data_IF_514521578215
#
_entry.id   IF_514521578215
#
_cell.length_a   1.000
_cell.length_b   1.000
_cell.length_c   1.000
_cell.angle_alpha   90.00
_cell.angle_beta   90.00
_cell.angle_gamma   90.00
#
_symmetry.space_group_name_H-M   'P 1'
#
loop_
_entity.id
_entity.type
_entity.pdbx_description
1 polymer ?
#
# COMPACT_ATOMS: atom_id res chain seq x y z
N UNK A 1 20.34 -23.58 3.65
CA UNK A 1 20.79 -23.43 2.29
C UNK A 1 20.97 -22.21 1.73
N UNK A 2 22.27 -21.60 1.90
CA UNK A 2 22.46 -20.13 1.33
C UNK A 2 22.27 -19.66 -0.16
N UNK A 3 21.22 -18.93 -0.66
CA UNK A 3 21.44 -18.63 -1.92
C UNK A 3 21.80 -17.43 -2.28
N UNK A 4 23.31 -17.80 -3.20
CA UNK A 4 24.41 -17.20 -3.67
C UNK A 4 23.47 -16.04 -4.95
N UNK A 5 22.93 -14.78 -4.87
CA UNK A 5 22.32 -14.36 -5.90
C UNK A 5 23.49 -13.35 -6.97
N UNK A 6 24.73 -13.35 -6.01
CA UNK A 6 26.31 -12.27 -6.60
C UNK A 6 26.03 -12.74 -7.97
N UNK A 7 26.15 -14.39 -8.66
CA UNK A 7 26.39 -14.44 -9.84
C UNK A 7 25.94 -13.99 -11.11
N UNK A 8 24.79 -14.05 -10.56
CA UNK A 8 23.51 -13.09 -11.16
C UNK A 8 23.31 -11.84 -11.37
N UNK A 9 23.77 -11.42 -10.36
CA UNK A 9 24.15 -9.70 -10.45
C UNK A 9 25.73 -9.61 -11.58
N UNK A 10 26.60 -10.00 -11.06
CA UNK A 10 27.56 -10.00 -12.18
C UNK A 10 27.50 -10.02 -13.57
N UNK A 11 26.45 -11.24 -13.61
CA UNK A 11 26.57 -11.54 -15.38
C UNK A 11 25.95 -10.34 -16.21
N UNK A 12 25.01 -8.73 -14.97
CA UNK A 12 24.41 -8.42 -16.05
C UNK A 12 25.18 -7.19 -15.46
N UNK A 13 25.89 -6.83 -14.92
CA UNK A 13 27.00 -5.52 -14.11
C UNK A 13 27.13 -4.74 -15.19
N UNK A 14 28.24 -5.46 -16.94
CA UNK A 14 28.26 -4.60 -17.79
C UNK A 14 27.22 -4.17 -18.72
N UNK A 15 25.73 -4.15 -18.33
CA UNK A 15 24.25 -4.01 -19.01
C UNK A 15 24.45 -2.50 -18.66
N UNK A 16 23.85 -1.69 -19.45
CA UNK A 16 23.08 -0.29 -18.75
C UNK A 16 22.41 -0.02 -17.91
N UNK A 17 22.28 0.97 -16.96
CA UNK A 17 21.94 0.83 -15.82
C UNK A 17 20.47 2.25 -15.85
N UNK A 18 19.54 1.69 -16.58
CA UNK A 18 18.63 2.85 -17.01
C UNK A 18 17.33 3.11 -15.76
N UNK A 19 16.99 3.92 -15.40
CA UNK A 19 15.32 3.87 -15.14
C UNK A 19 14.04 3.68 -15.89
N UNK A 20 13.31 2.48 -15.75
CA UNK A 20 12.27 2.15 -16.73
C UNK A 20 11.04 3.01 -16.64
N UNK A 21 10.74 3.80 -15.50
CA UNK A 21 9.53 3.79 -15.35
C UNK A 21 8.97 3.41 -14.05
N UNK A 22 7.39 3.75 -13.77
CA UNK A 22 6.76 3.08 -12.73
C UNK A 22 5.58 2.42 -13.30
N UNK A 23 5.40 1.34 -12.61
CA UNK A 23 3.78 0.43 -12.78
C UNK A 23 3.04 0.57 -11.38
N UNK A 24 1.70 0.82 -11.48
CA UNK A 24 1.04 0.01 -10.30
C UNK A 24 0.80 -1.26 -10.23
N UNK A 25 0.86 -1.40 -8.76
CA UNK A 25 0.60 -3.03 -8.13
C UNK A 25 -1.00 -3.01 -8.29
N UNK A 26 -1.50 -3.66 -9.36
CA UNK A 26 -2.82 -4.29 -9.71
C UNK A 26 -3.26 -5.71 -9.87
N UNK A 27 -2.78 -6.46 -8.49
CA UNK A 27 -3.30 -7.65 -8.67
C UNK A 27 -4.78 -8.10 -9.03
N UNK A 28 -5.05 -9.31 -9.50
CA UNK A 28 -6.40 -9.71 -10.35
C UNK A 28 -7.11 -10.27 -8.82
N UNK A 29 -8.23 -9.63 -8.48
CA UNK A 29 -9.26 -10.26 -7.37
C UNK A 29 -10.31 -10.87 -7.72
N UNK A 30 -10.54 -11.87 -7.66
CA UNK A 30 -11.37 -13.23 -7.47
C UNK A 30 -11.90 -13.47 -5.97
N UNK A 31 -13.00 -13.92 -6.27
CA UNK A 31 -14.35 -14.57 -4.91
C UNK A 31 -13.24 -15.73 -4.39
N UNK A 32 -13.36 -16.25 -3.80
CA UNK A 32 -13.10 -17.36 -3.00
C UNK A 32 -13.66 -18.37 -2.30
N UNK A 33 -14.27 -19.57 -2.48
CA UNK A 33 -14.91 -20.44 -1.56
C UNK A 33 -14.76 -20.46 -0.66
N UNK A 34 -15.75 -19.77 0.39
CA UNK A 34 -14.88 -20.09 1.93
C UNK A 34 -14.69 -21.82 2.07
N UNK A 35 -14.37 -22.58 2.88
CA UNK A 35 -14.22 -23.89 2.99
C UNK A 35 -13.78 -23.89 4.67
N UNK A 36 -14.38 -24.59 5.71
CA UNK A 36 -14.75 -24.52 6.82
C UNK A 36 -13.87 -25.01 7.41
N UNK A 37 -12.73 -25.36 6.94
CA UNK A 37 -11.21 -26.20 7.21
C UNK A 37 -10.02 -25.52 7.38
N UNK A 38 -9.96 -24.37 6.16
CA UNK A 38 -8.78 -23.17 6.30
C UNK A 38 -9.20 -22.11 7.07
N UNK A 39 -7.60 -22.16 7.80
CA UNK A 39 -7.65 -21.19 9.08
C UNK A 39 -7.78 -19.15 8.39
N UNK A 40 -7.74 -19.67 7.15
CA UNK A 40 -8.30 -17.61 6.42
C UNK A 40 -10.04 -17.99 6.31
N UNK A 41 -10.02 -17.01 7.23
CA UNK A 41 -11.54 -16.17 6.74
C UNK A 41 -11.92 -15.72 6.03
N UNK A 42 -11.44 -15.81 4.61
CA UNK A 42 -11.43 -15.11 3.40
C UNK A 42 -11.86 -15.24 2.57
N UNK A 43 -12.66 -14.41 2.22
CA UNK A 43 -13.79 -15.11 0.91
C UNK A 43 -13.23 -14.11 -0.76
N UNK A 44 -11.85 -13.81 -0.85
CA UNK A 44 -11.59 -13.38 -1.89
C UNK A 44 -9.79 -14.08 -1.51
N UNK A 45 -9.30 -14.51 -3.39
CA UNK A 45 -7.87 -14.58 -3.06
C UNK A 45 -7.34 -13.12 -4.45
N UNK A 46 -6.13 -12.92 -4.62
CA UNK A 46 -5.58 -12.40 -5.05
C UNK A 46 -4.18 -13.04 -5.98
N UNK A 47 -4.22 -12.81 -7.26
CA UNK A 47 -3.27 -13.32 -8.37
C UNK A 47 -2.52 -12.08 -8.52
N UNK A 48 -1.17 -12.11 -8.76
CA UNK A 48 -0.19 -11.11 -9.17
C UNK A 48 -0.56 -11.11 -10.76
N UNK A 49 -0.48 -9.89 -11.24
CA UNK A 49 0.14 -10.08 -12.54
C UNK A 49 1.89 -9.85 -12.97
N UNK A 50 2.13 -10.35 -13.83
CA UNK A 50 3.18 -10.55 -14.58
C UNK A 50 3.55 -9.28 -14.52
N UNK A 51 4.90 -9.01 -14.12
CA UNK A 51 5.56 -7.40 -14.47
C UNK A 51 5.32 -7.55 -16.08
N UNK A 52 5.37 -6.13 -16.60
CA UNK A 52 4.57 -5.70 -18.13
C UNK A 52 6.12 -6.10 -18.90
N UNK A 53 6.05 -6.84 -20.01
CA UNK A 53 7.03 -7.68 -20.68
C UNK A 53 7.66 -6.82 -21.72
N UNK A 54 6.45 -6.10 -21.91
CA UNK A 54 6.84 -4.96 -23.52
C UNK A 54 7.72 -4.09 -22.30
N UNK A 55 8.07 -3.63 -21.18
CA UNK A 55 8.80 -2.87 -20.48
C UNK A 55 10.09 -3.10 -19.82
N UNK A 56 10.23 -4.49 -19.62
CA UNK A 56 11.52 -5.21 -18.95
C UNK A 56 12.18 -6.04 -20.24
N UNK A 57 11.63 -6.30 -21.31
CA UNK A 57 12.18 -7.17 -22.25
C UNK A 57 13.53 -6.51 -22.86
N UNK A 58 14.57 -7.16 -22.69
CA UNK A 58 15.96 -6.98 -22.94
C UNK A 58 16.56 -5.51 -22.28
N UNK A 59 16.02 -5.65 -20.91
CA UNK A 59 16.70 -4.42 -20.19
C UNK A 59 16.84 -5.06 -18.96
N UNK A 60 18.03 -6.31 -18.94
CA UNK A 60 18.61 -6.76 -17.86
C UNK A 60 19.35 -5.33 -17.23
N UNK A 61 20.04 -5.52 -16.04
CA UNK A 61 20.15 -4.33 -15.32
C UNK A 61 19.50 -3.19 -14.89
N UNK A 62 18.57 -2.53 -15.67
CA UNK A 62 17.91 -1.65 -15.33
C UNK A 62 16.56 -1.49 -14.07
N UNK A 63 15.88 -0.41 -13.78
CA UNK A 63 15.08 -0.42 -12.29
C UNK A 63 14.04 0.00 -13.00
N UNK A 64 13.09 -0.53 -12.28
CA UNK A 64 11.85 -0.28 -12.24
C UNK A 64 11.05 -0.21 -10.72
N UNK A 65 10.44 0.49 -10.97
CA UNK A 65 9.34 1.42 -9.88
C UNK A 65 7.85 0.80 -9.63
N UNK A 66 7.59 -0.17 -8.60
CA UNK A 66 6.55 -0.48 -8.40
C UNK A 66 5.57 0.41 -7.20
N UNK A 67 4.59 1.02 -7.75
CA UNK A 67 3.56 1.63 -6.88
C UNK A 67 2.73 0.85 -5.71
N UNK A 68 2.27 0.05 -5.04
CA UNK A 68 1.86 -0.49 -4.11
C UNK A 68 1.02 0.81 -3.46
N UNK A 69 -0.49 0.25 -3.64
CA UNK A 69 -1.37 1.28 -2.92
C UNK A 69 -1.71 0.27 -1.19
N UNK A 70 -1.86 1.56 -0.84
CA UNK A 70 -2.28 1.05 1.13
C UNK A 70 -3.41 0.11 1.36
N UNK A 71 -4.04 0.09 0.34
CA UNK A 71 -5.41 -0.97 0.33
C UNK A 71 -4.85 -2.36 0.28
N UNK A 72 -3.75 -2.58 -0.51
CA UNK A 72 -3.01 -3.91 -0.56
C UNK A 72 -2.03 -3.81 0.66
N UNK A 73 -1.79 -3.21 1.56
CA UNK A 73 -1.02 -3.21 2.70
C UNK A 73 -1.42 -3.32 3.95
N UNK A 74 -2.88 -3.26 4.10
CA UNK A 74 -3.80 -3.47 4.62
C UNK A 74 -3.44 -4.99 5.69
N UNK A 75 -3.51 -4.77 7.12
CA UNK A 75 -3.28 -6.57 7.73
C UNK A 75 -4.53 -7.45 6.58
N UNK A 76 -5.74 -7.21 6.89
CA UNK A 76 -6.53 -8.71 5.86
C UNK A 76 -5.77 -8.73 4.27
N UNK A 77 -4.96 -7.27 3.53
CA UNK A 77 -4.65 -7.98 2.41
C UNK A 77 -3.26 -8.38 2.50
N UNK A 78 -2.74 -8.23 3.37
CA UNK A 78 -1.13 -8.90 3.66
C UNK A 78 -1.45 -10.18 4.15
N UNK A 79 -2.18 -10.55 5.07
CA UNK A 79 -2.75 -11.85 5.01
C UNK A 79 -2.97 -12.87 4.30
N UNK A 80 -3.57 -12.35 3.52
CA UNK A 80 -4.19 -12.72 2.44
C UNK A 80 -2.86 -13.72 1.12
N UNK A 81 -2.19 -12.37 1.22
CA UNK A 81 -0.83 -12.60 0.28
C UNK A 81 0.20 -13.44 0.83
N UNK A 82 0.23 -13.31 2.57
CA UNK A 82 1.30 -13.98 3.14
C UNK A 82 0.67 -15.39 2.86
N UNK A 83 -0.41 -16.05 3.26
CA UNK A 83 -1.03 -17.36 3.18
C UNK A 83 -0.72 -17.93 1.68
N UNK A 84 -0.96 -16.91 0.13
CA UNK A 84 -0.85 -17.54 -0.71
C UNK A 84 0.24 -17.91 -1.40
N UNK A 85 1.35 -17.10 -0.78
CA UNK A 85 2.23 -17.15 -1.20
C UNK A 85 2.45 -17.85 -2.61
N UNK A 86 1.99 -16.37 -3.35
CA UNK A 86 1.99 -16.53 -5.57
C UNK A 86 4.01 -15.96 -5.65
N UNK A 87 4.76 -16.62 -4.92
CA UNK A 87 5.91 -15.95 -4.71
C UNK A 87 7.20 -17.22 -5.29
N UNK A 88 7.61 -17.04 -6.43
CA UNK A 88 8.45 -17.89 -6.80
C UNK A 88 10.26 -17.37 -6.75
N UNK A 89 11.20 -18.30 -6.02
CA UNK A 89 12.41 -18.46 -6.04
C UNK A 89 12.87 -17.84 -4.59
N UNK A 90 13.86 -17.04 -4.52
CA UNK A 90 14.75 -16.34 -3.07
C UNK A 90 15.55 -15.75 -3.36
N UNK A 91 15.73 -14.36 -3.03
CA UNK A 91 16.63 -12.71 -3.96
C UNK A 91 16.36 -12.40 -5.18
N UNK A 92 16.36 -13.54 -5.88
CA UNK A 92 15.93 -13.33 -7.28
C UNK A 92 14.63 -14.40 -7.22
N UNK A 93 13.47 -13.23 -7.68
CA UNK A 93 12.21 -14.11 -8.02
C UNK A 93 11.55 -13.28 -9.48
N UNK A 94 10.79 -14.91 -9.79
CA UNK A 94 10.45 -14.76 -11.00
C UNK A 94 9.49 -13.68 -11.49
N UNK A 95 9.32 -12.93 -12.83
CA UNK A 95 8.42 -11.51 -12.57
C UNK A 95 6.98 -12.32 -12.88
N UNK A 96 6.73 -12.87 -12.22
CA UNK A 96 5.30 -13.36 -12.07
C UNK A 96 4.83 -13.57 -10.38
N UNK A 97 5.62 -13.46 -10.05
CA UNK A 97 5.51 -13.79 -8.23
C UNK A 97 4.98 -12.21 -7.83
N UNK A 98 4.17 -12.07 -6.75
CA UNK A 98 3.85 -10.98 -6.21
C UNK A 98 4.46 -10.33 -5.17
N UNK A 99 4.64 -8.75 -5.74
CA UNK A 99 5.74 -7.91 -5.19
C UNK A 99 5.33 -7.51 -3.64
N UNK A 100 4.53 -7.55 -3.00
CA UNK A 100 4.52 -7.89 -1.42
C UNK A 100 5.26 -9.03 -1.14
N UNK A 101 4.53 -9.72 -1.62
CA UNK A 101 5.01 -11.53 -0.84
C UNK A 101 6.52 -11.38 -1.01
N UNK A 102 7.24 -11.12 -1.96
CA UNK A 102 8.81 -10.82 -2.09
C UNK A 102 9.58 -9.87 -1.53
N UNK A 103 8.24 -8.58 -1.03
CA UNK A 103 9.25 -7.81 -0.43
C UNK A 103 9.07 -7.99 1.09
N UNK A 104 7.77 -8.97 1.56
CA UNK A 104 7.92 -9.79 3.18
C UNK A 104 9.14 -11.31 2.83
N UNK A 105 9.34 -11.47 2.14
CA UNK A 105 10.23 -12.91 2.24
C UNK A 105 11.79 -12.14 2.00
N UNK A 106 11.59 -11.46 1.48
CA UNK A 106 13.03 -10.79 1.41
C UNK A 106 13.44 -9.96 2.62
N UNK A 107 12.60 -9.93 3.28
CA UNK A 107 12.63 -9.12 4.61
C UNK A 107 12.95 -7.25 4.67
N UNK A 108 11.99 -7.14 3.85
CA UNK A 108 11.56 -5.29 3.88
C UNK A 108 10.62 -4.99 4.46
N UNK A 109 9.09 -6.02 4.75
CA UNK A 109 8.36 -5.57 5.31
C UNK A 109 7.42 -6.76 5.96
N UNK A 110 6.99 -6.41 7.13
CA UNK A 110 6.55 -7.43 7.84
C UNK A 110 5.43 -8.11 7.09
N UNK A 111 5.27 -9.47 7.10
CA UNK A 111 4.03 -10.33 6.95
C UNK A 111 2.77 -10.02 7.95
N UNK A 112 1.56 -10.71 7.81
CA UNK A 112 0.56 -10.66 8.93
C UNK A 112 0.05 -12.01 8.69
N UNK A 113 -0.41 -12.45 10.00
CA UNK A 113 -0.92 -13.97 10.11
C UNK A 113 -2.15 -14.07 10.63
N UNK A 114 -3.17 -14.92 10.50
CA UNK A 114 -4.34 -14.86 11.71
C UNK A 114 -3.62 -15.53 13.58
N UNK A 115 -4.28 -14.77 14.23
CA UNK A 115 -4.27 -14.64 15.03
C UNK A 115 -3.71 -16.02 16.25
N UNK A 116 -4.22 -17.04 15.74
CA UNK A 116 -3.27 -18.29 16.19
C UNK A 116 -2.29 -18.44 15.68
N UNK A 117 -1.78 -17.74 15.13
CA UNK A 117 -0.07 -17.65 14.55
C UNK A 117 0.55 -17.37 15.59
N UNK A 118 1.53 -18.03 16.53
CA UNK A 118 2.86 -16.82 17.48
C UNK A 118 3.57 -16.62 16.68
N UNK A 119 3.70 -15.28 16.20
CA UNK A 119 4.95 -14.84 15.94
C UNK A 119 5.74 -14.57 16.18
N UNK A 120 6.30 -14.82 17.32
CA UNK A 120 7.36 -14.89 18.14
C UNK A 120 8.14 -15.89 17.45
N UNK A 121 7.67 -17.12 17.32
CA UNK A 121 8.00 -18.64 16.25
C UNK A 121 8.01 -18.33 14.94
N UNK A 122 8.23 -17.37 14.35
CA UNK A 122 8.56 -16.98 13.16
C UNK A 122 9.93 -16.51 12.78
N UNK A 123 10.63 -16.36 13.48
CA UNK A 123 12.02 -15.69 12.88
C UNK A 123 12.31 -14.11 12.72
N UNK A 124 10.70 -13.58 12.92
CA UNK A 124 10.99 -12.21 12.03
C UNK A 124 11.99 -11.54 12.80
N UNK A 125 12.25 -11.43 13.92
CA UNK A 125 13.43 -11.15 14.92
C UNK A 125 14.79 -11.39 14.87
N UNK A 126 16.03 -10.50 14.13
CA UNK A 126 17.20 -11.78 14.19
C UNK A 126 18.12 -11.49 15.55
N UNK A 127 17.11 -11.54 16.47
CA UNK A 127 17.69 -11.00 17.69
C UNK A 127 18.06 -9.53 18.01
N UNK A 128 18.00 -8.51 17.28
CA UNK A 128 18.21 -7.33 17.28
C UNK A 128 17.00 -6.62 17.43
N UNK A 129 16.57 -5.99 19.12
CA UNK A 129 15.61 -5.64 19.26
C UNK A 129 15.28 -4.95 18.82
N UNK A 130 13.46 -4.68 17.58
CA UNK A 130 13.44 -3.19 17.00
C UNK A 130 13.12 -2.68 17.98
N UNK A 131 13.64 -1.15 17.71
CA UNK A 131 13.36 -0.38 18.56
C UNK A 131 11.52 0.52 17.96
N UNK A 132 10.83 0.45 19.22
CA UNK A 132 9.35 -0.19 18.54
C UNK A 132 8.79 1.96 18.25
N UNK A 133 10.28 2.96 18.96
CA UNK A 133 10.16 4.35 18.81
C UNK A 133 9.80 4.60 17.30
N UNK A 134 10.38 4.09 16.06
CA UNK A 134 10.71 4.53 14.84
C UNK A 134 9.60 4.26 13.98
N UNK A 135 8.02 3.99 14.53
CA UNK A 135 6.81 3.76 14.02
C UNK A 135 5.85 4.82 14.93
N UNK A 136 6.07 5.33 15.99
CA UNK A 136 5.08 5.99 16.64
C UNK A 136 5.24 7.30 17.06
N UNK A 137 5.88 8.39 16.01
CA UNK A 137 5.25 9.22 16.10
C UNK A 137 4.05 10.14 16.19
N UNK A 138 3.59 9.94 17.17
CA UNK A 138 2.38 10.45 17.91
C UNK A 138 2.93 11.77 18.43
N UNK A 139 2.87 13.14 17.64
CA UNK A 139 3.11 14.30 17.56
C UNK A 139 2.34 14.64 18.40
N UNK A 140 2.28 14.90 19.72
CA UNK A 140 1.77 15.82 20.71
C UNK A 140 2.86 15.66 21.80
N UNK A 141 3.68 16.97 20.77
CA UNK A 141 4.42 17.62 22.42
C UNK A 141 4.57 18.73 22.12
N UNK A 142 3.84 20.17 22.11
CA UNK A 142 3.93 21.36 21.88
C UNK A 142 4.84 22.02 23.39
N UNK A 143 6.42 21.87 23.04
CA UNK A 143 7.01 22.43 23.51
C UNK A 143 7.54 23.41 22.73
N UNK A 144 7.87 24.48 22.66
CA UNK A 144 7.74 25.62 22.01
C UNK A 144 9.29 26.05 22.68
N UNK A 145 10.73 25.70 22.12
CA UNK A 145 11.47 26.17 22.19
C UNK A 145 12.14 26.22 20.60
N UNK A 146 12.78 27.38 20.86
CA UNK A 146 14.20 28.01 19.66
C UNK A 146 14.20 26.82 18.46
N UNK A 147 13.97 26.31 17.56
CA UNK A 147 14.75 25.61 16.59
C UNK A 147 15.83 25.97 15.99
N UNK A 148 17.05 25.17 16.28
CA UNK A 148 18.37 25.00 16.14
C UNK A 148 18.35 24.17 14.73
N UNK A 149 18.64 25.20 13.36
CA UNK A 149 18.51 25.17 12.11
C UNK A 149 18.70 23.44 11.73
N UNK A 150 19.96 23.24 12.29
CA UNK A 150 20.66 22.41 12.27
C UNK A 150 20.41 20.97 12.82
N UNK A 151 19.35 20.95 13.74
CA UNK A 151 19.13 19.79 14.64
C UNK A 151 17.62 19.71 13.85
N UNK A 152 17.29 20.74 12.78
CA UNK A 152 15.64 20.36 12.21
C UNK A 152 15.73 19.53 11.08
N UNK A 153 17.46 20.17 9.60
CA UNK A 153 17.70 19.33 9.21
C UNK A 153 17.66 18.15 8.95
N UNK A 154 19.05 17.91 10.44
CA UNK A 154 19.04 16.55 10.78
C UNK A 154 17.71 15.16 10.94
N UNK A 155 16.86 16.03 11.76
CA UNK A 155 15.92 15.15 12.03
C UNK A 155 14.91 14.75 10.83
N UNK A 156 14.52 15.99 9.77
CA UNK A 156 14.38 16.44 8.71
C UNK A 156 14.79 14.80 7.56
N UNK A 157 16.60 14.79 7.85
CA UNK A 157 17.36 13.78 7.52
C UNK A 157 16.88 11.91 7.68
N UNK A 158 16.65 12.02 8.72
CA UNK A 158 16.31 10.77 9.18
C UNK A 158 15.72 10.64 9.26
N UNK A 159 13.74 11.35 9.06
CA UNK A 159 12.39 10.76 9.13
C UNK A 159 12.58 10.24 7.27
N UNK A 160 13.38 10.79 6.72
CA UNK A 160 13.65 10.63 5.02
C UNK A 160 14.05 9.36 4.68
N UNK A 161 15.23 9.11 5.76
CA UNK A 161 16.26 8.00 5.84
C UNK A 161 15.24 6.61 6.65
N UNK A 162 14.37 7.16 7.14
CA UNK A 162 13.47 5.82 7.89
C UNK A 162 12.22 5.69 7.24
N UNK A 163 11.74 6.94 6.25
CA UNK A 163 11.26 6.56 4.85
C UNK A 163 11.81 5.50 3.51
N UNK A 164 13.12 5.13 3.52
CA UNK A 164 13.44 5.11 2.23
C UNK A 164 14.80 4.13 2.73
N UNK A 165 14.42 3.05 2.90
CA UNK A 165 15.62 1.50 2.61
C UNK A 165 15.91 1.25 1.35
N UNK A 166 17.30 1.15 1.69
CA UNK A 166 17.87 0.79 0.21
C UNK A 166 18.62 -0.43 0.38
N UNK A 167 18.56 -1.20 1.74
CA UNK A 167 18.69 -2.66 2.12
C UNK A 167 17.54 -3.08 3.06
N UNK A 168 17.74 -4.23 3.04
CA UNK A 168 16.44 -5.15 4.07
C UNK A 168 17.43 -4.57 5.57
N UNK A 169 16.95 -4.20 6.56
CA UNK A 169 16.96 -4.32 7.83
C UNK A 169 17.69 -5.32 8.69
N UNK A 170 18.63 -5.17 9.67
CA UNK A 170 19.41 -6.46 9.67
C UNK A 170 18.61 -6.87 11.03
N UNK A 171 17.90 -5.92 11.53
CA UNK A 171 17.23 -6.27 12.96
C UNK A 171 15.60 -7.49 12.35
N UNK A 172 15.68 -7.38 10.46
CA UNK A 172 14.29 -8.11 10.50
C UNK A 172 13.31 -6.87 10.15
N UNK A 173 11.83 -7.55 9.07
CA UNK A 173 11.23 -6.86 8.15
C UNK A 173 10.91 -5.90 9.08
N UNK A 174 10.59 -4.39 8.59
CA UNK A 174 10.12 -3.13 9.21
C UNK A 174 8.41 -3.75 8.68
N UNK A 175 7.71 -3.38 10.29
CA UNK A 175 6.26 -2.84 10.39
C UNK A 175 5.80 -2.19 9.20
N UNK A 176 4.35 -2.33 8.66
CA UNK A 176 4.31 -1.14 7.55
C UNK A 176 3.66 -0.24 8.05
N UNK A 177 3.78 0.86 7.64
CA UNK A 177 3.53 2.03 8.53
C UNK A 177 2.02 1.85 7.88
N UNK A 178 0.92 2.44 8.49
CA UNK A 178 -0.39 2.95 8.45
C UNK A 178 -0.94 3.95 7.50
N UNK A 179 -1.39 4.15 6.74
CA UNK A 179 -2.04 5.16 5.61
C UNK A 179 -0.77 5.60 4.69
N UNK A 180 0.14 4.95 4.48
CA UNK A 180 1.31 5.45 3.56
C UNK A 180 1.17 3.67 2.55
N UNK A 181 1.46 4.26 1.01
CA UNK A 181 1.61 3.83 0.21
C UNK A 181 3.32 3.26 0.02
N UNK A 182 3.56 2.23 -0.35
CA UNK A 182 4.97 1.58 -0.52
C UNK A 182 5.38 1.70 -2.05
N UNK A 183 6.74 2.47 -2.04
CA UNK A 183 7.26 1.70 -3.62
C UNK A 183 8.63 1.48 -3.55
N UNK A 184 8.29 0.06 -4.38
CA UNK A 184 9.46 -0.70 -4.32
C UNK A 184 10.39 -0.75 -5.51
N UNK A 185 11.80 -0.75 -5.50
CA UNK A 185 12.16 -0.80 -6.49
C UNK A 185 12.85 -1.89 -6.63
N UNK A 186 12.77 -2.56 -8.26
CA UNK A 186 13.14 -3.77 -8.97
C UNK A 186 14.22 -3.42 -9.14
N UNK A 187 15.32 -4.70 -9.29
CA UNK A 187 16.20 -4.80 -10.66
C UNK A 187 15.84 -5.74 -11.15
N UNK A 188 15.43 -5.58 -12.73
CA UNK A 188 15.62 -6.58 -13.71
C UNK A 188 16.80 -7.77 -14.20
N UNK A 189 16.46 -8.30 -13.68
CA UNK A 189 17.40 -10.05 -14.01
C UNK A 189 16.90 -10.76 -15.22
N UNK A 190 18.28 -11.54 -15.61
CA UNK A 190 18.09 -12.64 -16.46
C UNK A 190 17.23 -13.92 -15.95
N UNK A 191 16.13 -14.71 -16.44
CA UNK A 191 15.62 -15.74 -16.12
C UNK A 191 16.64 -16.61 -15.53
N UNK A 192 16.43 -17.11 -14.44
CA UNK A 192 17.32 -18.12 -13.86
C UNK A 192 16.81 -19.95 -14.52
N UNK A 193 17.80 -20.71 -14.36
CA UNK A 193 17.68 -22.01 -15.19
C UNK A 193 16.61 -22.74 -13.67
N UNK A 194 16.64 -22.24 -12.56
CA UNK A 194 15.94 -22.70 -11.22
C UNK A 194 16.63 -21.73 -10.30
N UNK A 195 14.63 -21.60 -9.97
CA UNK A 195 14.29 -20.76 -9.06
C UNK A 195 13.78 -21.36 -7.44
N UNK A 196 15.17 -21.22 -6.29
CA UNK A 196 15.20 -22.07 -5.63
C UNK A 196 13.96 -21.81 -4.13
N UNK A 197 13.21 -23.08 -3.58
CA UNK A 197 12.32 -22.60 -2.43
C UNK A 197 12.92 -22.38 -1.12
N UNK A 198 12.37 -21.06 -0.13
CA UNK A 198 13.25 -20.77 1.16
C UNK A 198 11.87 -20.68 1.81
N UNK A 199 11.99 -20.60 3.20
CA UNK A 199 11.56 -20.02 3.83
C UNK A 199 12.23 -19.20 4.77
N UNK A 200 11.47 -17.53 5.17
CA UNK A 200 12.16 -16.40 5.99
C UNK A 200 11.28 -15.63 5.99
N UNK A 201 10.97 -15.15 7.30
CA UNK A 201 10.15 -14.05 7.78
C UNK A 201 8.67 -14.53 8.01
N UNK A 202 8.57 -15.94 8.21
CA UNK A 202 7.26 -16.19 8.19
C UNK A 202 6.52 -16.87 7.22
N UNK A 203 7.16 -16.32 5.83
CA UNK A 203 6.40 -17.06 4.84
C UNK A 203 7.48 -17.57 3.76
N UNK A 204 6.91 -19.03 2.88
CA UNK A 204 7.76 -19.54 2.36
C UNK A 204 7.63 -19.76 1.14
N UNK A 205 8.67 -19.43 0.00
CA UNK A 205 8.83 -19.09 -1.53
C UNK A 205 8.73 -20.47 -2.12
N UNK A 206 8.12 -20.78 -3.51
CA UNK A 206 8.15 -21.76 -4.22
C UNK A 206 9.31 -22.21 -5.34
N UNK A 207 9.38 -23.52 -5.50
CA UNK A 207 10.42 -23.40 -6.14
C UNK A 207 9.82 -23.17 -8.26
N UNK A 208 10.71 -22.92 -8.74
CA UNK A 208 9.93 -23.18 -10.12
C UNK A 208 11.16 -23.41 -11.43
N UNK A 209 10.76 -24.64 -12.03
CA UNK A 209 12.07 -25.33 -12.82
C UNK A 209 12.67 -24.73 -14.32
N UNK A 210 12.41 -25.24 -15.03
CA UNK A 210 13.24 -24.68 -16.29
C UNK A 210 12.71 -23.71 -17.29
N UNK A 211 11.07 -24.13 -17.23
CA UNK A 211 10.21 -23.61 -18.42
C UNK A 211 9.51 -22.03 -17.62
N UNK A 212 10.66 -21.47 -17.38
CA UNK A 212 9.63 -19.90 -16.90
C UNK A 212 10.15 -18.85 -18.33
N UNK A 213 9.28 -18.88 -18.59
CA UNK A 213 9.33 -17.65 -20.03
C UNK A 213 9.34 -16.23 -20.44
N UNK A 214 9.18 -15.74 -18.46
CA UNK A 214 9.54 -14.50 -18.43
C UNK A 214 11.02 -14.30 -17.81
N UNK A 215 11.30 -12.59 -16.92
CA UNK A 215 12.48 -12.60 -16.58
C UNK A 215 12.29 -12.94 -15.31
N UNK A 216 13.44 -12.15 -14.55
CA UNK A 216 13.61 -12.78 -13.22
C UNK A 216 13.60 -10.71 -12.36
N UNK A 217 13.44 -10.73 -11.10
CA UNK A 217 13.65 -9.36 -10.98
C UNK A 217 14.23 -9.42 -8.74
N UNK A 218 14.55 -8.50 -8.71
CA UNK A 218 15.37 -8.12 -7.27
C UNK A 218 15.10 -7.48 -6.65
N UNK A 219 14.62 -7.26 -5.57
CA UNK A 219 14.03 -5.82 -4.79
C UNK A 219 15.36 -5.35 -4.21
N UNK A 220 15.89 -3.94 -4.61
CA UNK A 220 16.65 -2.84 -4.17
C UNK A 220 16.49 -2.42 -3.25
N UNK A 221 14.83 -1.80 -3.11
CA UNK A 221 14.68 -0.52 -2.17
C UNK A 221 13.27 -0.52 -1.99
N UNK A 222 12.70 -0.04 -0.79
CA UNK A 222 11.67 0.12 -0.59
C UNK A 222 10.91 1.30 -0.05
N UNK A 223 10.51 2.54 -0.40
CA UNK A 223 9.48 3.82 -0.15
C UNK A 223 8.31 3.91 0.34
N UNK A 224 8.40 4.04 1.90
CA UNK A 224 6.91 4.97 2.60
C UNK A 224 6.80 5.98 1.42
N UNK A 225 5.74 6.42 1.26
CA UNK A 225 4.97 7.79 0.29
C UNK A 225 3.61 7.65 0.81
N UNK A 226 3.04 9.16 1.47
CA UNK A 226 2.73 9.56 1.78
C UNK A 226 1.50 10.21 0.24
N UNK A 227 0.36 8.65 -0.43
CA UNK A 227 -0.55 9.43 -1.41
C UNK A 227 0.53 9.09 -2.76
N UNK A 228 1.42 8.18 -2.67
CA UNK A 228 2.42 8.16 -3.70
C UNK A 228 2.08 6.75 -4.50
N UNK A 229 1.26 6.23 -4.45
CA UNK A 229 0.50 4.97 -5.52
C UNK A 229 -0.06 5.38 -6.18
N UNK A 230 -0.62 6.65 -6.86
CA UNK A 230 -1.48 7.02 -7.60
C UNK A 230 -0.41 7.44 -9.28
N UNK A 231 -0.78 7.02 -10.20
CA UNK A 231 -0.29 7.25 -11.69
C UNK A 231 0.44 8.63 -11.57
N UNK A 232 1.60 8.52 -11.91
CA UNK A 232 2.22 10.39 -12.12
C UNK A 232 1.31 10.99 -13.30
N UNK A 233 0.60 10.29 -14.03
CA UNK A 233 0.05 11.07 -14.95
C UNK A 233 -1.01 12.05 -14.35
N UNK A 234 -1.14 11.69 -13.47
CA UNK A 234 -2.29 12.62 -12.62
C UNK A 234 -2.40 13.52 -11.57
N UNK A 235 -1.15 13.48 -10.83
CA UNK A 235 -0.32 14.35 -10.22
C UNK A 235 0.20 15.74 -10.56
N UNK A 236 1.12 15.43 -11.52
CA UNK A 236 1.32 16.82 -11.89
C UNK A 236 1.03 17.92 -12.05
N UNK A 237 -0.25 18.56 -12.55
CA UNK A 237 -0.93 19.53 -12.46
C UNK A 237 -1.24 20.19 -11.05
N UNK A 238 -2.51 19.28 -10.47
CA UNK A 238 -3.51 19.74 -9.32
C UNK A 238 -2.63 19.42 -7.80
N UNK A 239 -1.91 18.58 -7.52
CA UNK A 239 -1.35 17.67 -6.80
C UNK A 239 -0.20 18.60 -6.40
N UNK A 240 0.69 19.11 -7.32
CA UNK A 240 1.45 20.39 -7.14
C UNK A 240 1.41 21.35 -6.73
N UNK A 241 0.20 22.32 -7.36
CA UNK A 241 -0.66 23.23 -6.88
C UNK A 241 -0.94 23.30 -5.67
N UNK A 242 -1.53 21.93 -5.26
CA UNK A 242 -1.92 21.81 -4.27
C UNK A 242 -1.37 22.17 -2.73
N UNK A 243 0.35 21.26 -3.17
CA UNK A 243 1.47 21.25 -2.19
C UNK A 243 1.71 23.02 -2.10
N UNK A 244 2.35 23.64 -3.52
CA UNK A 244 2.62 25.04 -3.22
C UNK A 244 1.15 25.88 -2.58
N UNK A 245 0.20 25.13 -2.55
CA UNK A 245 -0.61 26.28 -2.06
C UNK A 245 -0.67 25.61 -0.70
N UNK A 246 -0.71 24.37 -0.37
CA UNK A 246 -0.69 24.36 1.31
C UNK A 246 0.73 25.05 2.03
N UNK A 247 1.91 24.56 1.40
CA UNK A 247 2.91 25.04 1.56
C UNK A 247 2.76 27.13 1.86
N UNK A 248 2.46 27.48 0.68
CA UNK A 248 2.03 29.08 1.05
C UNK A 248 0.91 29.12 2.25
N UNK A 249 0.24 28.64 2.36
CA UNK A 249 -1.04 28.40 3.60
C UNK A 249 -0.42 28.83 4.85
N UNK A 250 0.66 27.95 5.00
CA UNK A 250 1.26 27.10 6.38
C UNK A 250 2.01 28.53 6.53
N UNK A 251 2.46 29.46 5.87
CA UNK A 251 3.48 30.47 6.58
C UNK A 251 2.35 32.25 6.82
N UNK A 252 1.31 32.00 6.25
CA UNK A 252 0.06 33.50 6.62
C UNK A 252 -0.10 33.19 8.19
N UNK A 253 0.84 33.55 9.22
CA UNK A 253 -0.04 33.66 10.39
C UNK A 253 -0.62 34.51 10.81
N UNK A 254 -2.26 34.51 11.04
CA UNK A 254 -3.10 35.75 11.80
C UNK A 254 -1.93 36.14 12.74
N UNK A 255 -1.77 37.37 12.51
CA UNK A 255 -1.52 38.54 13.33
C UNK A 255 -2.43 39.19 14.52
N UNK A 256 -2.37 39.13 15.68
CA UNK A 256 -3.28 39.51 16.41
C UNK A 256 -3.49 40.45 16.52
N UNK A 257 -4.01 41.47 16.28
CA UNK A 257 -4.39 43.33 16.92
C UNK A 257 -5.22 43.17 17.88
N UNK A 258 -5.35 43.36 18.97
CA UNK A 258 -6.30 43.84 20.17
C UNK A 258 -6.86 45.21 20.44
N UNK A 259 -7.59 45.79 20.48
CA UNK A 259 -8.15 46.99 20.85
C UNK A 259 -8.82 48.05 20.32
N UNK A 260 -10.09 48.09 20.61
CA UNK A 260 -10.86 48.99 21.33
C UNK A 260 -11.21 50.15 20.13
N UNK A 261 -12.71 49.85 19.82
CA UNK A 261 -13.76 50.81 19.55
C UNK A 261 -15.26 50.58 20.37
N UNK A 262 -15.80 51.39 20.95
CA UNK A 262 -17.48 51.20 21.01
C UNK A 262 -17.88 52.05 20.53
N UNK A 263 -18.69 51.89 19.21
CA UNK A 263 -19.73 52.69 18.77
C UNK A 263 -20.65 52.12 18.15
N UNK A 264 -22.40 52.26 18.92
CA UNK A 264 -23.66 52.16 18.50
C UNK A 264 -24.23 52.72 17.42
N UNK A 265 -25.04 51.98 16.53
CA UNK A 265 -26.09 51.90 16.20
C UNK A 265 -26.36 51.34 15.09
N UNK A 266 -28.16 50.75 15.02
CA UNK A 266 -28.61 50.71 13.82
C UNK A 266 -29.40 49.47 13.30
N UNK A 267 -30.38 49.38 13.77
CA UNK A 267 -31.18 48.20 13.13
C UNK A 267 -31.31 48.28 11.18
N UNK A 268 -31.27 46.91 10.81
CA UNK A 268 -32.36 46.34 10.18
C UNK A 268 -31.59 45.18 9.36
N UNK A 269 -32.75 44.22 9.73
CA UNK A 269 -32.90 42.97 8.03
C UNK A 269 -31.98 41.71 8.14
N UNK A 270 -33.08 40.77 8.98
CA UNK A 270 -33.05 39.67 8.83
C UNK A 270 -34.09 39.34 8.24
N UNK A 271 -34.25 39.04 6.81
CA UNK A 271 -35.41 38.17 6.10
C UNK A 271 -34.91 37.59 4.85
N UNK A 272 -34.76 36.13 5.23
CA UNK A 272 -34.72 35.47 4.09
C UNK A 272 -33.91 34.24 4.78
N UNK A 273 -34.24 33.01 4.61
CA UNK A 273 -34.15 31.89 4.63
C UNK A 273 -34.88 30.52 5.37
N UNK A 274 -36.20 30.66 5.26
CA UNK A 274 -36.80 29.40 5.62
C UNK A 274 -38.37 29.45 4.89
N UNK A 275 -38.34 29.40 3.12
CA UNK A 275 -40.08 28.03 2.84
C UNK A 275 -39.50 28.01 1.57
N UNK A 276 -39.67 26.14 1.86
CA UNK A 276 -39.40 25.08 0.93
C UNK A 276 -39.58 23.84 1.63
N UNK A 277 -40.50 23.44 2.45
CA UNK A 277 -41.05 22.36 2.17
C UNK A 277 -42.09 21.88 3.94
N UNK A 278 -42.71 21.67 3.56
CA UNK A 278 -43.92 21.69 4.23
C UNK A 278 -44.71 21.97 4.42
N UNK A 279 -46.06 21.25 3.42
CA UNK A 279 -47.42 21.94 3.53
C UNK A 279 -48.27 21.32 2.35
N UNK A 280 -48.90 20.34 1.75
CA UNK A 280 -50.54 20.35 1.46
C UNK A 280 -51.57 18.93 2.03
N UNK A 281 -51.60 18.47 3.04
CA UNK A 281 -52.66 17.20 3.26
C UNK A 281 -53.85 17.59 1.72
N UNK A 282 -54.71 16.32 1.76
CA UNK A 282 -55.74 15.55 1.57
C UNK A 282 -57.09 16.78 1.79
N UNK A 283 -58.26 16.08 1.04
CA UNK A 283 -58.92 14.56 1.10
C UNK A 283 -59.80 14.51 0.55
N UNK A 284 -60.48 13.12 0.57
CA UNK A 284 -62.16 12.63 -0.18
C UNK A 284 -61.83 11.29 -0.64
N UNK A 285 -62.16 10.06 -0.68
CA UNK A 285 -63.53 9.12 -0.17
C UNK A 285 -64.18 9.20 -1.74
N UNK A 286 -64.38 8.17 -2.03
CA UNK A 286 -65.10 6.69 -1.61
C UNK A 286 -65.12 5.59 -2.54
N UNK A 287 -65.30 4.66 -1.75
CA UNK A 287 -65.74 2.92 -1.65
C UNK A 287 -66.10 2.29 -3.06
N UNK A 288 -65.76 0.58 -2.79
CA UNK A 288 -66.19 -0.60 -3.26
C UNK A 288 -65.11 -0.98 -4.58
N UNK A 289 -64.67 -2.18 -4.37
CA UNK A 289 -65.53 -3.38 -4.05
C UNK A 289 -65.44 -5.18 -4.71
N UNK A 290 -64.94 -6.03 -3.73
CA UNK A 290 -65.22 -7.31 -4.55
C UNK A 290 -64.51 -8.28 -4.97
N UNK A 291 -64.07 -9.56 -4.34
CA UNK A 291 -63.75 -10.93 -4.85
C UNK A 291 -62.54 -10.94 -5.22
N UNK A 292 -61.39 -12.02 -4.84
CA UNK A 292 -61.57 -13.47 -4.94
C UNK A 292 -61.50 -14.31 -6.53
N UNK A 293 -60.39 -14.61 -7.14
CA UNK A 293 -59.94 -16.26 -6.18
C UNK A 293 -58.39 -16.52 -6.87
N UNK A 294 -57.95 -17.24 -5.93
CA UNK A 294 -57.62 -18.90 -6.79
C UNK A 294 -56.88 -18.61 -8.32
N UNK A 295 -55.86 -19.58 -8.47
CA UNK A 295 -55.20 -20.85 -7.41
C UNK A 295 -53.90 -21.19 -8.77
N UNK A 296 -52.83 -21.32 -8.28
CA UNK A 296 -52.50 -22.91 -8.16
C UNK A 296 -52.62 -23.71 -9.87
N UNK A 297 -51.15 -24.27 -10.53
CA UNK A 297 -50.76 -25.45 -10.34
C UNK A 297 -49.44 -25.18 -11.20
N UNK A 298 -48.13 -26.19 -11.29
CA UNK A 298 -48.04 -27.17 -11.24
C UNK A 298 -47.54 -27.36 -12.89
N UNK A 299 -46.21 -27.55 -13.24
CA UNK A 299 -45.37 -29.06 -13.78
C UNK A 299 -44.96 -29.61 -14.61
N UNK A 300 -43.88 -29.87 -15.23
CA UNK A 300 -43.36 -30.57 -16.18
C UNK A 300 -43.68 -30.31 -17.67
N UNK A 301 -42.55 -30.31 -18.48
CA UNK A 301 -41.53 -31.42 -18.75
C UNK A 301 -40.25 -30.95 -19.08
#
# INVERSE_FOLDING_TARGET
MTVTSQLVLDSVAHKPRHFLGDVVYDPIITAERLVPIHPSNRGYKTTPRPLPLHLIKDKENCTLTVKVPKVHLHPTAREEITARRAIWGTDVYTDDSDIIAACIHAGWIRGEWPEDVDTDLLDLHRGIGYDEKLGSSNANTSSNKPADKDAFENDRQASHAAMHLTAPPATGPVPVRPGCDLQVTLLVLPKLRRYASSTRFGIQSREFGRNHDGLSFMITGVRWVVNGAAPQSRLRGKARRERMRQALAAVRFPQPSGQGQIQSAGVESAKQAVAASVARQAPGESMEGVQRTGNLTAITA
#
